data_IF_024356642685
#
_entry.id   IF_024356642685
#
_cell.length_a   1.000
_cell.length_b   1.000
_cell.length_c   1.000
_cell.angle_alpha   90.00
_cell.angle_beta   90.00
_cell.angle_gamma   90.00
#
_symmetry.space_group_name_H-M   'P 1'
#
loop_
_entity.id
_entity.type
_entity.pdbx_description
1 polymer ?
#
# COMPACT_ATOMS: atom_id res chain seq x y z
N UNK A 1 -23.16 -4.00 19.13
CA UNK A 1 -23.65 -5.87 18.84
C UNK A 1 -22.12 -6.54 18.57
N UNK A 2 -22.05 -7.85 19.72
CA UNK A 2 -21.00 -8.17 19.74
C UNK A 2 -20.48 -9.55 18.90
N UNK A 3 -19.56 -9.48 18.62
CA UNK A 3 -19.16 -11.48 18.46
C UNK A 3 -18.72 -11.38 16.50
N UNK A 4 -17.31 -11.26 15.98
CA UNK A 4 -16.76 -12.03 15.14
C UNK A 4 -15.72 -11.42 15.06
N UNK A 5 -14.80 -11.66 15.37
CA UNK A 5 -13.06 -11.51 15.57
C UNK A 5 -12.51 -12.78 14.55
N UNK A 6 -11.56 -12.25 14.03
CA UNK A 6 -10.60 -12.79 12.80
C UNK A 6 -10.87 -13.08 11.86
N UNK A 7 -11.70 -12.32 10.85
CA UNK A 7 -11.53 -12.05 9.68
C UNK A 7 -11.87 -10.90 9.32
N UNK A 8 -10.83 -9.71 8.33
CA UNK A 8 -10.65 -8.41 7.67
C UNK A 8 -11.80 -9.00 6.39
N UNK A 9 -13.07 -8.78 6.61
CA UNK A 9 -14.36 -9.89 6.21
C UNK A 9 -13.95 -9.61 5.03
N UNK A 10 -13.96 -10.47 4.23
CA UNK A 10 -14.14 -10.55 2.64
C UNK A 10 -14.36 -9.49 1.68
N UNK A 11 -15.18 -9.32 2.30
CA UNK A 11 -16.21 -7.56 1.94
C UNK A 11 -15.43 -6.89 1.74
N UNK A 12 -14.89 -6.04 2.55
CA UNK A 12 -14.20 -5.12 2.91
C UNK A 12 -13.31 -5.07 1.78
N UNK A 13 -12.07 -5.97 1.66
CA UNK A 13 -11.22 -5.84 0.73
C UNK A 13 -11.88 -5.98 -0.88
N UNK A 14 -12.94 -6.30 -0.63
CA UNK A 14 -13.51 -6.49 -2.21
C UNK A 14 -13.94 -5.46 -2.54
N UNK A 15 -14.62 -4.17 -1.70
CA UNK A 15 -14.90 -3.01 -1.61
C UNK A 15 -13.95 -2.05 -2.11
N UNK A 16 -12.79 -2.36 -1.51
CA UNK A 16 -11.90 -0.97 -2.06
C UNK A 16 -11.02 -1.84 -3.00
N UNK A 17 -11.20 -2.38 -3.67
CA UNK A 17 -10.34 -2.84 -5.18
C UNK A 17 -9.16 -4.18 -4.54
N UNK A 18 -9.24 -4.04 -3.30
CA UNK A 18 -8.27 -5.27 -2.49
C UNK A 18 -8.30 -4.63 -1.00
N UNK A 19 -7.91 -5.36 -0.23
CA UNK A 19 -7.34 -5.44 1.14
C UNK A 19 -5.65 -4.28 1.05
N UNK A 20 -5.30 -3.70 1.93
CA UNK A 20 -3.98 -3.49 2.24
C UNK A 20 -3.40 -4.55 1.50
N UNK A 21 -2.48 -3.82 1.04
CA UNK A 21 -1.09 -5.06 -0.16
C UNK A 21 0.48 -4.67 1.04
N UNK A 22 1.32 -5.85 1.13
CA UNK A 22 2.23 -5.07 1.67
C UNK A 22 3.41 -6.01 0.76
N UNK A 23 4.32 -4.71 0.27
CA UNK A 23 5.33 -5.67 -0.99
C UNK A 23 6.61 -6.06 0.00
N UNK A 24 7.07 -7.00 -0.24
CA UNK A 24 8.45 -7.73 0.13
C UNK A 24 9.13 -7.54 -0.42
N UNK A 25 9.49 -6.44 -1.86
CA UNK A 25 10.70 -6.27 -2.66
C UNK A 25 10.74 -5.10 -3.20
N UNK A 26 11.75 -4.99 -3.49
CA UNK A 26 12.99 -4.89 -3.30
C UNK A 26 13.55 -5.30 -1.40
N UNK A 27 12.67 -4.46 -0.72
CA UNK A 27 12.56 -3.93 0.46
C UNK A 27 11.38 -4.65 1.49
N UNK A 28 11.46 -5.67 2.50
CA UNK A 28 10.77 -5.98 3.02
C UNK A 28 9.88 -4.97 3.95
N UNK A 29 8.26 -5.50 3.64
CA UNK A 29 7.33 -4.63 4.54
C UNK A 29 7.27 -3.27 4.18
N UNK A 30 6.88 -2.83 2.98
CA UNK A 30 6.20 -1.55 2.55
C UNK A 30 4.71 -1.65 2.32
N UNK A 31 4.21 -1.22 3.23
CA UNK A 31 2.36 -0.90 3.05
C UNK A 31 1.56 0.29 2.22
N UNK A 32 0.85 -0.54 1.47
CA UNK A 32 0.03 0.40 0.48
C UNK A 32 -1.60 -0.23 1.12
N UNK A 33 -2.42 1.44 1.22
CA UNK A 33 -3.37 1.10 1.76
C UNK A 33 -4.80 1.72 0.90
N UNK A 34 -5.01 0.93 0.10
CA UNK A 34 -6.50 1.02 -0.96
C UNK A 34 -7.34 2.05 -0.36
N UNK A 35 -7.94 1.98 0.91
CA UNK A 35 -8.89 2.72 1.55
C UNK A 35 -8.47 4.05 1.93
N UNK A 36 -7.23 4.44 2.44
CA UNK A 36 -7.20 5.31 2.32
C UNK A 36 -6.94 6.14 1.24
N UNK A 37 -6.57 5.69 0.40
CA UNK A 37 -6.00 6.37 -1.42
C UNK A 37 -7.68 6.53 -2.00
N UNK A 38 -8.21 5.61 -1.92
CA UNK A 38 -9.98 5.65 -2.14
C UNK A 38 -10.51 7.10 -1.38
N UNK A 39 -9.77 6.97 -0.21
CA UNK A 39 -10.73 8.37 1.09
C UNK A 39 -10.06 9.31 0.41
N UNK A 40 -9.18 9.82 -0.34
CA UNK A 40 -8.57 10.85 -0.90
C UNK A 40 -9.53 11.31 -1.96
N UNK A 41 -9.99 10.59 -2.75
CA UNK A 41 -10.90 11.22 -3.73
C UNK A 41 -10.36 10.86 -5.18
N UNK A 42 -9.07 9.74 -5.35
CA UNK A 42 -8.70 8.94 -5.87
C UNK A 42 -10.22 7.92 -6.28
N UNK A 43 -9.63 7.78 -7.48
CA UNK A 43 -10.42 6.74 -8.16
C UNK A 43 -9.35 5.23 -8.57
N UNK A 44 -10.03 3.96 -9.30
CA UNK A 44 -9.20 3.17 -9.57
C UNK A 44 -8.60 3.56 -10.64
N UNK A 45 -8.85 4.33 -11.62
CA UNK A 45 -8.04 4.53 -12.82
C UNK A 45 -6.86 5.72 -12.53
N UNK A 46 -7.07 6.41 -11.21
CA UNK A 46 -5.82 7.50 -10.88
C UNK A 46 -4.39 6.18 -10.95
N UNK A 47 -4.72 5.27 -10.42
CA UNK A 47 -3.43 4.07 -10.31
C UNK A 47 -3.42 3.08 -11.71
N UNK A 48 -4.31 2.50 -12.03
CA UNK A 48 -4.94 1.28 -12.66
C UNK A 48 -5.15 1.75 -14.31
N UNK A 49 -4.47 1.04 -15.41
CA UNK A 49 -2.98 0.23 -15.46
C UNK A 49 -2.23 1.13 -14.93
N UNK A 50 -2.08 2.41 -14.83
CA UNK A 50 -0.99 2.85 -15.95
C UNK A 50 0.09 3.26 -14.89
N UNK A 51 -0.01 2.92 -13.46
CA UNK A 51 1.05 2.92 -12.76
C UNK A 51 1.16 1.65 -11.77
N UNK A 52 0.13 1.12 -11.99
CA UNK A 52 0.24 0.08 -11.42
C UNK A 52 -1.11 -1.03 -11.69
N UNK A 53 -0.53 -2.40 -12.61
CA UNK A 53 -1.06 -3.40 -12.67
C UNK A 53 -2.22 -3.97 -11.27
N UNK A 54 -3.25 -4.37 -11.72
CA UNK A 54 -4.43 -4.65 -11.35
C UNK A 54 -3.66 -6.06 -10.25
N UNK A 55 -2.82 -6.59 -10.84
CA UNK A 55 -2.46 -7.88 -10.13
C UNK A 55 -1.50 -7.51 -8.46
N UNK A 56 -1.78 -7.73 -7.55
CA UNK A 56 -0.92 -7.40 -6.47
C UNK A 56 0.72 -7.80 -6.71
N UNK A 57 1.64 -7.03 -6.07
CA UNK A 57 2.96 -7.39 -6.25
C UNK A 57 3.54 -7.70 -7.18
N UNK A 58 2.64 -7.63 -8.61
CA UNK A 58 3.41 -7.48 -10.03
C UNK A 58 4.34 -6.57 -10.19
N UNK A 59 4.08 -5.08 -9.53
CA UNK A 59 5.26 -3.86 -9.60
C UNK A 59 7.03 -4.57 -8.87
N UNK A 60 6.56 -5.53 -7.94
CA UNK A 60 8.00 -5.86 -7.42
C UNK A 60 8.74 -6.15 -8.12
N UNK A 61 8.29 -6.89 -9.36
CA UNK A 61 9.49 -7.29 -10.22
C UNK A 61 10.07 -6.58 -11.45
N UNK A 62 9.42 -5.02 -11.99
CA UNK A 62 10.11 -4.14 -12.30
C UNK A 62 11.48 -4.13 -11.85
N UNK A 63 12.46 -3.83 -12.49
CA UNK A 63 13.76 -3.41 -11.96
C UNK A 63 14.27 -1.79 -11.68
N UNK A 64 12.91 -1.15 -11.96
CA UNK A 64 13.04 0.57 -11.98
C UNK A 64 11.61 0.44 -10.66
N UNK A 65 11.10 -0.42 -9.98
CA UNK A 65 10.42 -0.25 -8.57
C UNK A 65 11.57 0.11 -7.48
N UNK A 66 11.75 0.91 -7.47
CA UNK A 66 13.22 1.76 -6.80
C UNK A 66 13.01 2.89 -6.03
N UNK A 67 13.51 3.61 -4.97
CA UNK A 67 13.55 5.01 -4.61
C UNK A 67 13.44 6.06 -5.28
N UNK A 68 14.44 5.57 -6.23
CA UNK A 68 15.26 6.57 -6.85
C UNK A 68 14.20 6.94 -8.14
N UNK A 69 13.74 6.17 -8.82
CA UNK A 69 12.57 5.93 -9.84
C UNK A 69 10.97 6.86 -9.18
N UNK A 70 11.35 6.62 -7.75
CA UNK A 70 10.17 7.41 -7.12
C UNK A 70 10.28 9.03 -7.26
N UNK A 71 11.77 9.18 -7.02
CA UNK A 71 11.80 10.68 -6.50
C UNK A 71 11.48 11.65 -8.31
N UNK A 72 11.52 10.57 -9.49
CA UNK A 72 11.71 10.92 -10.75
C UNK A 72 10.66 10.89 -11.13
N UNK A 73 9.02 10.76 -9.77
CA UNK A 73 7.84 10.64 -10.37
C UNK A 73 6.94 9.47 -10.81
N UNK A 74 7.84 8.40 -10.76
CA UNK A 74 7.28 7.31 -11.10
C UNK A 74 6.75 6.61 -9.93
N UNK A 75 5.76 5.78 -9.95
CA UNK A 75 4.89 4.88 -8.92
C UNK A 75 4.72 5.69 -7.83
N UNK A 76 4.86 5.68 -6.31
CA UNK A 76 4.43 6.13 -5.33
C UNK A 76 4.79 7.85 -6.02
N UNK A 77 6.01 7.81 -6.39
CA UNK A 77 6.18 9.36 -6.20
C UNK A 77 5.46 10.01 -7.27
N UNK A 78 4.76 9.46 -7.96
CA UNK A 78 4.02 10.31 -9.17
C UNK A 78 3.18 11.83 -7.74
N UNK A 79 2.77 11.14 -7.24
CA UNK A 79 1.67 11.48 -6.06
C UNK A 79 2.38 12.06 -4.85
N UNK A 80 3.48 11.36 -4.35
CA UNK A 80 4.01 11.53 -3.44
C UNK A 80 5.50 12.27 -4.02
N UNK A 81 5.13 13.51 -3.75
CA UNK A 81 6.54 14.27 -4.72
C UNK A 81 6.29 15.87 -4.37
N UNK A 82 6.09 15.93 -2.62
CA UNK A 82 5.68 16.63 -1.74
C UNK A 82 4.80 18.09 -2.04
N UNK A 83 4.51 18.07 -3.36
CA UNK A 83 3.06 19.17 -3.39
C UNK A 83 2.08 18.66 -3.58
N UNK A 84 1.70 17.37 -3.95
CA UNK A 84 -0.12 16.22 -3.57
C UNK A 84 -0.24 15.68 -2.62
N UNK A 85 1.29 14.80 -1.99
CA UNK A 85 1.33 14.21 -0.78
C UNK A 85 2.59 14.73 -0.30
N UNK A 86 3.01 14.41 1.24
CA UNK A 86 4.34 14.26 1.45
C UNK A 86 5.49 13.62 0.48
N UNK A 87 6.72 13.73 0.17
CA UNK A 87 7.69 13.59 -0.87
C UNK A 87 8.21 12.41 -0.05
N UNK A 88 8.26 11.20 -1.04
CA UNK A 88 8.72 10.18 -0.68
C UNK A 88 10.49 9.87 0.44
N UNK A 89 10.61 11.53 0.61
CA UNK A 89 12.05 11.15 0.66
C UNK A 89 11.87 11.79 2.52
N UNK A 90 11.09 12.17 2.82
CA UNK A 90 10.51 12.57 4.32
C UNK A 90 9.95 11.70 5.49
N UNK A 91 8.74 11.07 4.66
CA UNK A 91 8.23 9.80 6.18
C UNK A 91 8.23 8.21 5.83
N UNK A 92 9.32 7.78 5.86
CA UNK A 92 9.99 6.43 5.46
C UNK A 92 9.25 5.71 6.07
N UNK A 93 9.17 5.90 7.50
CA UNK A 93 8.24 4.69 8.13
C UNK A 93 7.05 4.66 8.02
N UNK A 94 5.98 5.62 7.08
CA UNK A 94 4.77 5.60 6.81
C UNK A 94 4.60 4.78 5.94
N UNK A 95 5.46 4.04 5.06
CA UNK A 95 5.50 2.78 4.14
C UNK A 95 6.27 1.65 4.67
N UNK A 96 7.59 2.43 5.05
CA UNK A 96 8.21 1.17 5.36
C UNK A 96 8.15 0.57 7.07
N UNK A 97 7.19 0.03 7.03
CA UNK A 97 6.57 0.02 8.58
C UNK A 97 7.81 -1.50 9.38
N UNK A 98 9.09 -1.62 8.32
CA UNK A 98 9.59 -2.93 8.96
C UNK A 98 9.34 -4.24 9.90
N UNK A 99 10.13 -5.24 9.81
CA UNK A 99 9.90 -6.49 10.37
C UNK A 99 8.07 -6.19 11.42
N UNK A 100 8.30 -5.18 12.66
CA UNK A 100 7.55 -5.29 13.39
C UNK A 100 6.13 -4.66 13.21
N UNK A 101 6.15 -3.54 12.18
CA UNK A 101 5.02 -2.88 11.45
C UNK A 101 4.28 -4.29 11.00
N UNK A 102 5.47 -4.93 9.69
CA UNK A 102 4.29 -6.39 9.14
C UNK A 102 4.33 -7.36 10.22
N UNK A 103 4.78 -7.95 11.31
CA UNK A 103 3.68 -8.80 12.39
C UNK A 103 2.96 -7.88 12.76
N UNK A 104 3.19 -6.95 12.98
CA UNK A 104 1.57 -6.65 13.94
C UNK A 104 0.32 -6.23 12.96
N UNK A 105 0.50 -5.93 11.69
CA UNK A 105 -0.47 -6.01 11.03
C UNK A 105 -1.02 -7.14 10.79
N UNK A 106 -0.14 -8.22 10.68
CA UNK A 106 -0.83 -9.86 10.34
C UNK A 106 -1.30 -10.22 11.66
N UNK A 107 -0.77 -9.87 12.77
CA UNK A 107 -1.82 -10.02 14.07
C UNK A 107 -2.98 -9.29 14.35
N UNK A 108 -3.04 -8.02 13.93
CA UNK A 108 -4.39 -7.65 13.71
C UNK A 108 -5.16 -7.84 12.68
N UNK A 109 -4.99 -8.78 11.64
CA UNK A 109 -5.56 -9.17 10.31
C UNK A 109 -6.12 -10.81 11.34
N UNK A 110 -5.35 -11.50 11.79
CA UNK A 110 -5.42 -12.65 12.53
C UNK A 110 -6.52 -12.64 14.06
N UNK A 111 -6.82 -11.24 13.89
CA UNK A 111 -7.56 -10.74 15.41
C UNK A 111 -6.79 -11.61 17.02
N UNK A 112 -6.06 -11.43 16.45
CA UNK A 112 -4.90 -11.09 17.94
C UNK A 112 -4.70 -10.06 18.85
N UNK A 113 -4.89 -9.23 18.08
CA UNK A 113 -4.60 -7.68 18.58
C UNK A 113 -5.40 -6.91 17.87
#
# INVERSE_FOLDING_TARGET
>A
MPGLLGIVRKSWAQEYGGGPIVFIKPVRAVIFEHKFHLGKKFGCQSCHPDLFAKKAGEVEQKDDFTMESFNQGKYCGKCHNGTLAFSVNTKCNWCHIGVQGHKHLEEYELGIK
#
